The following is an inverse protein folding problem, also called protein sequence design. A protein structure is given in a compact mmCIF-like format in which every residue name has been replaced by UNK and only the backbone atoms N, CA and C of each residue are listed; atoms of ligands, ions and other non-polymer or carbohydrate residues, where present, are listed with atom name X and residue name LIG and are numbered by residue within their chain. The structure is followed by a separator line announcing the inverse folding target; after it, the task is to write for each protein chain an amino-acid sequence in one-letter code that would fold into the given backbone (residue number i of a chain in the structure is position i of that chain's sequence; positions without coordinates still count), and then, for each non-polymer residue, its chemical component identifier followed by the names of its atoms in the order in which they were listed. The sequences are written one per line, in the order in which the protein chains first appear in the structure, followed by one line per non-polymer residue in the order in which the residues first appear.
data_IF_335942172716
#
_entry.id   IF_335942172716
#
_cell.length_a   1.000
_cell.length_b   1.000
_cell.length_c   1.000
_cell.angle_alpha   90.00
_cell.angle_beta   90.00
_cell.angle_gamma   90.00
#
_symmetry.space_group_name_H-M   'P 1'
#
loop_
_entity.id
_entity.type
_entity.pdbx_description
1 polymer ?
#
# COMPACT_ATOMS: atom_id res chain seq x y z
N UNK A 1 27.84 -38.65 -20.07
CA UNK A 1 27.66 -37.19 -18.97
C UNK A 1 26.54 -36.99 -19.77
N UNK A 2 24.72 -36.67 -19.04
CA UNK A 2 24.19 -35.68 -19.07
C UNK A 2 23.95 -34.73 -19.42
N UNK A 3 24.59 -32.99 -20.18
CA UNK A 3 24.25 -32.05 -19.81
C UNK A 3 23.11 -31.51 -19.41
N UNK A 4 23.08 -31.21 -17.90
CA UNK A 4 21.24 -30.46 -17.63
C UNK A 4 21.58 -29.13 -18.28
N UNK A 5 20.25 -28.87 -19.24
CA UNK A 5 20.07 -27.75 -19.31
C UNK A 5 20.40 -26.42 -18.84
N UNK A 6 21.01 -25.62 -18.63
CA UNK A 6 20.97 -24.56 -17.98
C UNK A 6 19.74 -23.60 -17.40
N UNK A 7 18.76 -24.01 -18.07
CA UNK A 7 17.46 -23.25 -18.24
C UNK A 7 16.32 -24.03 -18.17
N UNK A 8 15.63 -24.59 -17.33
CA UNK A 8 14.27 -25.65 -17.22
C UNK A 8 13.62 -24.11 -16.40
N UNK A 9 13.14 -22.74 -16.82
CA UNK A 9 12.33 -22.46 -16.34
C UNK A 9 11.67 -21.37 -16.68
N UNK A 10 10.49 -21.72 -17.53
CA UNK A 10 9.79 -20.64 -18.34
C UNK A 10 8.56 -20.06 -17.24
N UNK A 11 9.27 -19.46 -16.29
CA UNK A 11 8.29 -18.62 -15.39
C UNK A 11 8.99 -17.08 -15.50
N UNK A 12 7.78 -16.29 -14.69
CA UNK A 12 8.35 -14.71 -14.59
C UNK A 12 9.65 -14.83 -13.13
N UNK A 13 10.88 -14.34 -13.50
CA UNK A 13 11.45 -13.92 -12.41
C UNK A 13 11.71 -12.81 -11.56
N UNK A 14 11.04 -13.45 -10.53
CA UNK A 14 10.53 -11.72 -9.58
C UNK A 14 12.04 -11.94 -8.49
N UNK A 15 12.96 -10.84 -8.33
CA UNK A 15 13.49 -10.53 -7.56
C UNK A 15 12.56 -11.21 -5.89
N UNK A 16 13.85 -11.48 -5.51
CA UNK A 16 13.02 -12.11 -4.11
C UNK A 16 13.34 -11.13 -2.82
N UNK A 17 13.86 -9.97 -3.51
CA UNK A 17 13.99 -9.07 -2.07
C UNK A 17 14.73 -7.06 -3.09
N UNK A 18 14.43 -6.42 -2.69
CA UNK A 18 14.98 -5.14 -3.21
C UNK A 18 15.52 -4.20 -2.03
N UNK A 19 16.59 -3.84 -2.09
CA UNK A 19 17.54 -2.71 -1.80
C UNK A 19 16.54 -1.45 -1.97
N UNK A 20 16.45 -0.86 -0.91
CA UNK A 20 15.55 0.52 -0.80
C UNK A 20 16.23 1.53 0.02
N UNK A 21 15.64 3.08 0.09
CA UNK A 21 15.74 3.72 0.76
C UNK A 21 15.31 3.65 2.46
N UNK A 22 15.68 3.90 3.67
CA UNK A 22 14.51 3.31 4.62
C UNK A 22 13.91 4.52 4.90
N UNK A 23 12.78 4.63 5.26
CA UNK A 23 11.78 6.11 5.33
C UNK A 23 11.96 7.05 6.37
N UNK A 24 12.44 6.00 7.77
CA UNK A 24 13.06 6.70 8.94
C UNK A 24 14.43 7.20 8.82
N UNK A 25 16.02 6.76 8.46
CA UNK A 25 16.87 7.22 8.61
C UNK A 25 17.85 7.39 7.15
N UNK A 26 17.13 7.00 6.23
CA UNK A 26 17.54 7.67 4.89
C UNK A 26 19.02 6.69 4.61
N UNK A 27 19.07 5.49 5.27
CA UNK A 27 19.87 4.57 4.97
C UNK A 27 19.37 3.48 4.14
N UNK A 28 19.98 2.51 3.86
CA UNK A 28 19.84 1.17 3.12
C UNK A 28 18.71 0.26 3.67
N UNK A 29 17.83 -0.09 3.27
CA UNK A 29 17.18 -1.45 3.79
C UNK A 29 16.66 -2.09 2.89
N UNK A 30 16.33 -3.30 3.40
CA UNK A 30 15.48 -4.31 2.48
C UNK A 30 14.12 -4.57 2.65
N UNK A 31 13.16 -4.98 1.37
CA UNK A 31 12.20 -5.22 1.34
C UNK A 31 12.26 -6.79 0.89
N UNK A 32 11.36 -7.68 1.38
CA UNK A 32 11.20 -8.85 0.79
C UNK A 32 10.35 -9.25 1.61
N UNK A 33 9.61 -10.41 1.08
CA UNK A 33 8.43 -11.35 0.93
C UNK A 33 9.07 -12.91 0.42
N UNK A 34 7.86 -13.59 1.37
CA UNK A 34 7.63 -14.86 1.37
C UNK A 34 6.48 -15.29 0.24
N UNK A 35 6.52 -15.85 -0.58
CA UNK A 35 5.39 -16.74 -1.26
C UNK A 35 4.91 -16.28 -2.74
N UNK A 36 3.88 -15.87 -2.80
CA UNK A 36 3.15 -15.49 -3.93
C UNK A 36 3.56 -14.15 -3.82
N UNK A 37 4.57 -13.48 -4.84
CA UNK A 37 4.47 -11.57 -5.42
C UNK A 37 3.30 -11.42 -5.17
N UNK A 38 1.84 -11.96 -5.93
CA UNK A 38 0.83 -11.22 -5.62
C UNK A 38 0.50 -11.19 -4.40
N UNK A 39 0.65 -11.85 -3.66
CA UNK A 39 -0.29 -11.54 -2.29
C UNK A 39 0.18 -10.46 -1.57
N UNK A 40 0.97 -9.73 -1.62
CA UNK A 40 1.83 -8.89 -1.20
C UNK A 40 1.59 -8.86 0.47
N UNK A 41 1.32 -9.45 1.08
CA UNK A 41 0.82 -9.84 2.61
C UNK A 41 2.13 -10.44 3.62
N UNK A 42 3.03 -11.04 2.59
CA UNK A 42 4.29 -11.01 3.83
C UNK A 42 5.79 -10.38 2.89
N UNK A 43 5.17 -9.31 2.52
CA UNK A 43 6.28 -8.09 2.39
C UNK A 43 6.76 -7.50 3.35
N UNK A 44 7.91 -7.28 4.06
CA UNK A 44 8.42 -6.88 4.93
C UNK A 44 9.64 -5.87 4.51
N UNK A 45 9.43 -4.50 4.96
CA UNK A 45 10.98 -3.53 5.03
C UNK A 45 11.39 -4.16 6.49
N UNK A 46 12.50 -4.20 6.21
CA UNK A 46 13.82 -3.79 7.47
C UNK A 46 14.72 -3.53 7.51
N UNK A 47 15.48 -2.12 8.08
CA UNK A 47 16.18 -1.63 8.17
C UNK A 47 17.26 -1.74 9.07
N UNK A 48 18.56 -2.46 8.69
CA UNK A 48 19.51 -2.97 9.67
C UNK A 48 20.28 -1.64 10.51
N UNK A 49 20.26 -0.22 9.97
CA UNK A 49 21.21 0.84 10.23
C UNK A 49 19.72 1.47 11.73
N UNK A 50 18.46 1.49 11.77
CA UNK A 50 17.28 2.01 12.33
C UNK A 50 17.14 1.20 13.55
N UNK A 51 16.91 -0.43 12.60
CA UNK A 51 15.92 -1.41 13.05
C UNK A 51 14.70 -0.93 12.70
N UNK A 52 14.12 -0.43 11.78
CA UNK A 52 12.94 -0.16 11.20
C UNK A 52 12.43 -1.25 10.80
N UNK A 53 11.43 -1.56 11.32
CA UNK A 53 10.26 -2.47 10.58
C UNK A 53 9.47 -2.46 10.37
N UNK A 54 8.19 -2.78 9.02
CA UNK A 54 6.90 -2.17 8.21
C UNK A 54 6.76 -3.68 7.68
N UNK A 55 5.06 -4.02 7.57
CA UNK A 55 4.59 -4.79 7.01
C UNK A 55 3.81 -4.08 5.63
N UNK A 56 3.36 -4.84 5.18
CA UNK A 56 2.38 -4.07 4.09
C UNK A 56 1.12 -4.03 4.77
N UNK A 57 0.75 -4.91 5.38
CA UNK A 57 -0.73 -4.90 6.63
C UNK A 57 -0.84 -2.95 7.02
N UNK A 58 0.94 -2.77 8.03
CA UNK A 58 1.20 -1.73 8.59
C UNK A 58 0.59 -0.34 7.23
N UNK A 59 0.32 -0.63 6.01
CA UNK A 59 0.32 0.47 5.47
C UNK A 59 -0.86 0.71 4.84
N UNK A 60 -1.65 -0.65 5.17
CA UNK A 60 -3.30 -0.19 4.78
C UNK A 60 -3.92 0.60 5.50
N UNK A 61 -4.14 1.37 4.51
CA UNK A 61 -5.65 2.70 5.34
C UNK A 61 -7.00 2.18 4.95
N UNK A 62 -8.26 2.43 5.35
CA UNK A 62 -9.13 2.24 4.89
C UNK A 62 -10.03 3.64 4.60
N UNK A 63 -11.16 3.64 3.53
CA UNK A 63 -11.83 4.46 3.43
C UNK A 63 -13.25 3.36 3.75
N UNK A 64 -14.03 4.58 4.39
CA UNK A 64 -15.28 3.85 4.53
C UNK A 64 -16.38 4.68 3.70
N UNK A 65 -17.68 4.38 3.71
CA UNK A 65 -18.84 5.41 2.72
C UNK A 65 -19.66 4.99 2.75
N UNK A 66 -20.87 5.58 3.24
CA UNK A 66 -22.33 5.98 3.16
C UNK A 66 -23.13 6.18 2.06
N UNK A 67 -23.80 6.13 0.76
CA UNK A 67 -24.43 6.55 -0.13
C UNK A 67 -25.84 5.87 0.22
N UNK A 68 -26.94 6.22 0.97
CA UNK A 68 -28.28 5.69 1.19
C UNK A 68 -29.40 7.34 0.61
N UNK A 69 -30.51 7.12 0.64
CA UNK A 69 -31.70 7.98 0.85
C UNK A 69 -31.75 8.32 2.31
N UNK A 70 -32.16 9.20 2.73
CA UNK A 70 -32.26 9.66 4.31
C UNK A 70 -33.91 9.19 4.56
N UNK A 71 -34.19 7.99 5.64
CA UNK A 71 -35.22 7.25 6.00
C UNK A 71 -36.67 8.14 5.83
N UNK A 72 -36.40 9.62 6.68
CA UNK A 72 -37.07 10.71 7.07
C UNK A 72 -37.51 11.39 5.91
N UNK A 73 -36.96 12.06 5.04
CA UNK A 73 -37.38 12.79 4.15
C UNK A 73 -37.26 12.25 2.56
N UNK A 74 -36.50 11.12 2.45
CA UNK A 74 -36.49 10.90 1.33
C UNK A 74 -34.80 10.97 0.83
N UNK A 75 -33.98 12.18 0.60
CA UNK A 75 -33.48 13.04 0.17
C UNK A 75 -32.21 12.11 -0.28
N UNK A 76 -30.95 12.28 -0.62
CA UNK A 76 -29.38 11.25 -0.63
C UNK A 76 -28.94 12.38 0.10
N UNK A 77 -28.31 11.09 1.19
CA UNK A 77 -26.90 11.14 1.80
C UNK A 77 -25.78 10.73 1.42
N UNK A 78 -24.55 11.17 1.41
CA UNK A 78 -23.66 10.85 1.16
C UNK A 78 -22.65 11.22 2.14
N UNK A 79 -22.47 9.81 2.82
CA UNK A 79 -20.84 10.33 3.93
C UNK A 79 -19.50 9.66 3.54
N UNK A 80 -18.70 10.22 4.23
CA UNK A 80 -17.01 9.17 3.81
C UNK A 80 -15.98 9.89 5.06
N UNK A 81 -15.42 8.76 5.44
CA UNK A 81 -14.42 9.08 6.23
C UNK A 81 -13.11 7.87 5.40
N UNK A 82 -12.10 8.68 5.88
CA UNK A 82 -10.78 8.10 4.78
C UNK A 82 -9.36 7.64 5.96
N UNK A 83 -8.41 7.46 5.41
CA UNK A 83 -7.07 7.64 6.55
C UNK A 83 -7.20 6.58 7.84
N UNK A 84 -8.22 5.82 7.50
CA UNK A 84 -8.53 5.03 8.62
C UNK A 84 -7.83 3.80 9.03
N UNK A 85 -7.02 3.26 10.25
CA UNK A 85 -6.40 2.59 10.56
C UNK A 85 -6.82 0.88 10.93
N UNK A 86 -8.14 0.95 11.11
CA UNK A 86 -8.92 0.23 11.03
C UNK A 86 -10.38 0.13 10.26
N UNK A 87 -10.94 -0.48 9.67
CA UNK A 87 -12.50 -0.41 9.35
C UNK A 87 -13.43 -0.39 10.39
N UNK A 88 -13.72 0.45 10.19
CA UNK A 88 -15.34 0.72 11.35
C UNK A 88 -16.48 -0.10 11.28
N UNK A 89 -17.18 -0.32 11.98
CA UNK A 89 -18.37 -1.69 11.93
C UNK A 89 -19.65 -0.41 11.44
N UNK A 90 -19.82 0.61 12.29
CA UNK A 90 -20.98 1.82 12.02
C UNK A 90 -20.37 3.02 11.97
N UNK A 91 -21.42 3.72 11.00
CA UNK A 91 -20.62 4.84 11.04
C UNK A 91 -22.22 5.71 11.44
N UNK A 92 -21.90 7.26 12.22
CA UNK A 92 -23.26 7.65 12.45
C UNK A 92 -23.61 8.78 11.12
N UNK A 93 -24.25 8.91 10.81
CA UNK A 93 -24.61 9.75 9.59
C UNK A 93 -25.71 10.54 9.95
N UNK A 94 -25.58 12.09 9.82
CA UNK A 94 -26.55 13.09 10.02
C UNK A 94 -27.23 13.39 8.42
N UNK A 95 -28.76 12.99 8.62
CA UNK A 95 -28.97 13.72 6.95
C UNK A 95 -28.62 15.51 7.24
N UNK A 96 -28.23 16.04 5.93
CA UNK A 96 -28.29 17.74 6.21
C UNK A 96 -29.10 18.35 5.48
N UNK A 97 -30.53 17.72 5.76
CA UNK A 97 -31.88 18.10 4.93
C UNK A 97 -32.67 18.42 6.23
N UNK A 98 -32.84 17.17 7.29
CA UNK A 98 -34.43 17.22 8.06
C UNK A 98 -33.47 16.78 9.24
N UNK A 99 -31.86 16.76 9.42
CA UNK A 99 -31.27 16.73 10.70
C UNK A 99 -31.51 15.16 11.34
N UNK A 100 -32.31 14.54 10.42
CA UNK A 100 -32.61 13.10 11.16
C UNK A 100 -30.77 12.19 11.09
N UNK A 101 -30.91 11.40 12.37
CA UNK A 101 -29.28 10.94 12.60
C UNK A 101 -29.64 8.70 12.88
N UNK A 102 -28.81 8.20 11.96
CA UNK A 102 -29.04 7.10 12.08
C UNK A 102 -27.32 6.35 12.34
N UNK A 103 -27.22 5.62 12.26
CA UNK A 103 -25.84 4.43 12.59
C UNK A 103 -25.90 3.83 11.13
N UNK A 104 -24.76 3.30 10.25
CA UNK A 104 -25.21 2.38 8.80
C UNK A 104 -23.90 1.91 9.17
N UNK A 105 -24.17 0.56 8.60
CA UNK A 105 -22.89 -0.02 8.69
C UNK A 105 -22.32 0.63 7.15
N UNK A 106 -21.36 0.85 6.77
CA UNK A 106 -20.94 1.73 5.73
C UNK A 106 -20.20 0.92 4.76
N UNK A 107 -19.81 1.15 3.65
CA UNK A 107 -18.97 0.12 2.30
C UNK A 107 -17.40 0.65 2.94
N UNK A 108 -17.06 -0.81 2.59
CA UNK A 108 -15.45 -0.56 3.20
C UNK A 108 -14.70 -0.87 1.77
N UNK A 109 -13.47 0.14 1.71
CA UNK A 109 -12.46 -0.25 0.64
C UNK A 109 -11.52 0.23 1.77
N UNK A 110 -10.08 -0.80 1.39
CA UNK A 110 -8.48 -0.13 1.51
C UNK A 110 -7.77 0.17 0.22
N UNK A 111 -6.91 0.59 0.64
CA UNK A 111 -5.80 1.14 -0.35
C UNK A 111 -4.01 1.69 0.59
N UNK A 112 -3.71 1.97 -0.37
CA UNK A 112 -2.51 2.60 0.50
C UNK A 112 -1.94 3.78 0.15
N UNK A 113 -1.73 4.52 1.02
CA UNK A 113 -0.83 5.85 0.38
C UNK A 113 0.55 5.65 -0.21
N UNK A 114 0.57 5.95 -1.57
CA UNK A 114 1.66 6.06 -2.18
C UNK A 114 2.40 7.33 -1.64
N UNK A 115 3.62 6.87 -1.48
CA UNK A 115 4.75 7.66 -1.33
C UNK A 115 4.79 8.58 -2.14
N UNK A 116 5.03 9.34 -2.17
CA UNK A 116 5.95 10.60 -3.43
C UNK A 116 7.62 10.01 -3.23
N UNK A 117 7.69 10.35 -4.76
CA UNK A 117 8.59 9.97 -5.21
C UNK A 117 9.97 10.88 -5.74
N UNK A 118 9.50 12.16 -6.25
CA UNK A 118 10.27 12.88 -6.66
C UNK A 118 10.81 12.84 -8.16
N UNK A 119 10.22 11.93 -8.89
CA UNK A 119 11.01 11.17 -9.83
C UNK A 119 12.02 9.69 -9.76
N UNK A 120 12.17 9.86 -8.62
CA UNK A 120 12.60 8.44 -8.38
C UNK A 120 11.85 6.92 -8.19
N UNK A 121 12.57 6.06 -8.38
CA UNK A 121 11.88 4.66 -8.87
C UNK A 121 12.01 4.30 -7.70
N UNK A 122 10.39 3.98 -7.25
CA UNK A 122 10.20 2.86 -6.31
C UNK A 122 10.24 1.40 -6.53
N UNK A 123 10.53 1.01 -5.25
CA UNK A 123 10.18 -0.82 -5.20
C UNK A 123 8.67 -0.80 -5.66
N UNK A 124 8.41 -2.31 -6.06
CA UNK A 124 6.91 -2.78 -6.54
C UNK A 124 6.03 -2.99 -5.58
N UNK A 125 6.43 -2.77 -4.05
CA UNK A 125 5.35 -3.42 -2.80
C UNK A 125 5.36 -2.10 -1.87
N UNK A 126 6.62 -1.59 -1.37
CA UNK A 126 6.31 -0.27 -0.42
C UNK A 126 6.14 0.57 -0.89
N UNK A 127 6.62 0.95 -2.46
CA UNK A 127 6.84 2.79 -3.05
C UNK A 127 7.86 2.86 -1.91
N UNK A 128 9.28 2.67 -1.86
CA UNK A 128 10.30 2.97 -1.60
C UNK A 128 11.17 3.28 -2.71
N UNK A 129 12.11 3.93 -2.33
CA UNK A 129 13.48 4.32 -3.31
C UNK A 129 14.11 3.67 -3.40
N UNK A 130 14.10 2.97 -4.89
CA UNK A 130 15.29 2.16 -4.68
C UNK A 130 16.75 2.48 -4.16
N UNK A 131 17.26 1.89 -3.72
CA UNK A 131 18.94 2.34 -2.65
C UNK A 131 19.88 2.25 -4.23
N UNK A 132 19.83 1.74 -4.97
CA UNK A 132 20.77 1.68 -6.25
C UNK A 132 20.44 1.99 -6.92
N UNK A 133 20.34 3.53 -7.30
CA UNK A 133 19.72 4.57 -8.56
C UNK A 133 19.94 6.06 -8.19
N UNK A 134 20.07 6.36 -9.71
CA UNK A 134 21.39 7.87 -10.18
C UNK A 134 20.79 7.86 -11.16
N UNK A 135 21.14 9.72 -11.47
CA UNK A 135 20.86 10.45 -12.64
C UNK A 135 21.95 10.13 -14.10
N UNK A 136 22.21 9.68 -14.69
CA UNK A 136 23.12 10.03 -15.78
C UNK A 136 22.89 10.75 -16.77
N UNK A 137 23.43 12.51 -17.16
CA UNK A 137 22.89 13.11 -17.37
C UNK A 137 21.70 13.54 -17.64
N UNK A 138 20.84 13.52 -16.73
CA UNK A 138 19.60 13.88 -16.51
C UNK A 138 18.08 12.80 -16.67
N UNK A 139 18.93 11.31 -17.01
CA UNK A 139 18.16 10.13 -17.29
C UNK A 139 18.78 9.26 -16.07
N UNK A 140 17.51 8.81 -15.01
CA UNK A 140 17.36 7.93 -13.60
C UNK A 140 17.60 7.14 -14.38
N UNK A 141 19.11 6.33 -13.90
CA UNK A 141 19.13 4.54 -14.16
C UNK A 141 19.17 4.47 -12.70
N UNK A 142 18.18 2.60 -12.55
CA UNK A 142 18.51 2.29 -11.31
C UNK A 142 18.55 0.24 -11.88
N UNK A 143 18.67 -0.09 -10.46
CA UNK A 143 19.12 -1.37 -10.22
C UNK A 143 17.92 -1.93 -8.96
#
# INVERSE_FOLDING_TARGET
MKMEKRYKQTGYYYAKYYLVECPKCRKEAIVSFSGSYWTRQNAELKCPNCLHKETYADQLMYKVTVKRNCPDCGKSISAEQDNLKEPVKEMTVTCPNCQFRAEYAPNITSYILAKQLNGLKGDPLFNCPLWLQGEIRGNLFWA
#
